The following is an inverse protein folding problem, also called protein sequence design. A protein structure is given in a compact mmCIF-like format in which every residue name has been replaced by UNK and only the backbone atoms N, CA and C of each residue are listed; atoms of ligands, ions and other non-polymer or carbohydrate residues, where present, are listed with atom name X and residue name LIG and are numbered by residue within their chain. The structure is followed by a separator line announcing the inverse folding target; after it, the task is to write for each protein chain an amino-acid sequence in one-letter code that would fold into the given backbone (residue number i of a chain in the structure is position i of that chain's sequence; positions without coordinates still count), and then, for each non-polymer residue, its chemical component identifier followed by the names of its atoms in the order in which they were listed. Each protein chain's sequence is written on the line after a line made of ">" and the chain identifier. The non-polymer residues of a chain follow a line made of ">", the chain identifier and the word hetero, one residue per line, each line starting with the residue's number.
data_IF_838285079339
#
_entry.id   IF_838285079339
#
_cell.length_a   1.000
_cell.length_b   1.000
_cell.length_c   1.000
_cell.angle_alpha   90.00
_cell.angle_beta   90.00
_cell.angle_gamma   90.00
#
_symmetry.space_group_name_H-M   'P 1'
#
loop_
_entity.id
_entity.type
_entity.pdbx_description
1 polymer ?
#
# COMPACT_ATOMS: atom_id res chain seq x y z
N UNK A 1 -4.88 15.89 11.43
CA UNK A 1 -5.70 14.74 11.76
C UNK A 1 -4.72 13.71 10.76
N UNK A 2 -4.72 12.23 11.59
CA UNK A 2 -4.47 11.07 11.24
C UNK A 2 -5.75 10.26 10.73
N UNK A 3 -5.64 9.57 9.25
CA UNK A 3 -7.16 8.91 8.97
C UNK A 3 -6.08 7.45 9.27
N UNK A 4 -6.64 6.21 9.72
CA UNK A 4 -6.29 4.82 10.11
C UNK A 4 -5.23 5.50 10.40
N UNK A 5 -4.24 5.87 12.22
CA UNK A 5 -3.17 6.41 12.00
C UNK A 5 -2.07 5.40 11.95
N UNK A 6 -0.90 6.03 11.81
CA UNK A 6 0.32 5.00 12.00
C UNK A 6 1.20 5.51 12.81
N UNK A 7 1.91 5.42 14.02
CA UNK A 7 2.97 5.77 14.53
C UNK A 7 4.45 5.87 13.83
N UNK A 8 5.22 7.19 13.38
CA UNK A 8 6.53 6.98 13.03
C UNK A 8 7.27 7.36 14.19
N UNK A 9 8.52 6.62 13.48
CA UNK A 9 10.26 6.40 14.44
C UNK A 9 10.50 7.87 14.37
N UNK A 10 11.31 7.80 15.26
CA UNK A 10 11.12 9.19 15.50
C UNK A 10 12.85 9.68 14.46
N UNK A 11 13.78 8.42 14.06
CA UNK A 11 15.01 8.79 13.47
C UNK A 11 14.62 8.66 11.96
N UNK A 12 13.54 8.12 11.30
CA UNK A 12 13.40 8.27 9.82
C UNK A 12 12.31 8.26 9.05
N UNK A 13 11.30 8.81 10.25
CA UNK A 13 10.27 9.14 9.93
C UNK A 13 9.33 7.93 9.46
N UNK A 14 9.33 6.95 9.44
CA UNK A 14 9.07 5.42 8.53
C UNK A 14 8.06 5.02 9.65
N UNK A 15 7.36 4.47 9.59
CA UNK A 15 6.00 3.58 10.47
C UNK A 15 7.03 2.73 11.41
N UNK A 16 6.47 2.78 12.46
CA UNK A 16 6.48 1.58 13.76
C UNK A 16 5.97 0.29 12.83
N UNK A 17 6.56 -0.79 13.07
CA UNK A 17 6.45 -2.08 12.30
C UNK A 17 6.02 -2.96 13.73
N UNK A 18 4.72 -3.82 13.21
CA UNK A 18 4.02 -4.03 14.09
C UNK A 18 4.20 -5.68 14.14
N UNK A 19 4.15 -6.38 15.27
CA UNK A 19 4.57 -7.97 15.37
C UNK A 19 4.18 -8.64 13.94
N UNK A 20 5.45 -9.42 13.69
CA UNK A 20 5.44 -10.23 12.30
C UNK A 20 5.23 -9.06 11.00
N UNK A 21 5.78 -7.64 11.27
CA UNK A 21 5.95 -6.72 9.87
C UNK A 21 7.02 -7.33 9.14
N UNK A 22 7.61 -7.55 8.56
CA UNK A 22 8.75 -7.33 7.34
C UNK A 22 8.73 -5.78 6.80
N UNK A 23 9.45 -5.21 7.44
CA UNK A 23 9.33 -3.61 7.04
C UNK A 23 10.05 -2.98 5.57
N UNK A 24 9.19 -1.99 4.71
CA UNK A 24 9.80 -1.21 3.96
C UNK A 24 10.43 -2.31 2.37
N UNK A 25 9.54 -3.15 2.19
CA UNK A 25 9.09 -4.00 0.88
C UNK A 25 9.20 -2.67 -0.37
N UNK A 26 8.51 -1.63 -0.49
CA UNK A 26 8.65 -0.61 -1.70
C UNK A 26 8.44 0.61 -0.92
N UNK A 27 9.17 2.32 -0.98
CA UNK A 27 8.97 3.09 -0.60
C UNK A 27 9.07 3.64 -1.99
N UNK A 28 8.48 5.18 -2.16
CA UNK A 28 8.25 6.45 -3.00
C UNK A 28 7.91 7.56 -2.61
N UNK A 29 8.99 8.38 -2.99
CA UNK A 29 8.56 9.55 -2.70
C UNK A 29 8.06 10.52 -3.14
N UNK A 30 7.51 11.94 -3.31
CA UNK A 30 6.56 12.67 -4.09
C UNK A 30 5.44 11.70 -5.13
N UNK A 31 4.62 11.09 -3.86
CA UNK A 31 3.22 10.92 -4.39
C UNK A 31 2.31 12.00 -3.84
N UNK A 32 1.38 12.28 -4.27
CA UNK A 32 -0.56 12.39 -4.16
C UNK A 32 -1.11 11.74 -3.75
N UNK A 33 -1.52 11.51 -2.88
CA UNK A 33 -2.87 11.07 -2.30
C UNK A 33 -4.14 11.36 -2.01
N UNK A 34 -5.00 11.45 -2.78
CA UNK A 34 -6.68 11.68 -2.63
C UNK A 34 -7.60 10.84 -1.97
N UNK A 35 -7.99 10.86 -1.12
CA UNK A 35 -8.91 10.13 -0.64
C UNK A 35 -10.38 11.02 -0.46
N UNK A 36 -11.30 10.30 -1.65
CA UNK A 36 -13.33 11.02 -2.21
C UNK A 36 -13.55 10.03 -1.23
N UNK A 37 -14.58 10.43 -0.33
CA UNK A 37 -15.77 9.99 0.33
C UNK A 37 -16.81 10.88 -0.20
N UNK A 38 -18.09 10.81 -0.23
CA UNK A 38 -19.31 11.36 -1.00
C UNK A 38 -19.86 12.62 0.09
N UNK A 39 -18.78 12.84 0.86
CA UNK A 39 -19.06 14.09 2.14
C UNK A 39 -17.52 14.66 2.28
N UNK A 40 -16.53 14.31 2.08
CA UNK A 40 -15.33 14.91 2.27
C UNK A 40 -14.33 14.80 1.44
N UNK A 41 -13.35 15.52 1.03
CA UNK A 41 -12.08 15.33 0.05
C UNK A 41 -10.55 15.49 0.91
N UNK A 42 -9.77 14.61 1.10
CA UNK A 42 -8.96 14.84 1.46
C UNK A 42 -7.62 14.75 1.01
N UNK A 43 -6.65 15.48 0.83
CA UNK A 43 -5.70 15.35 0.27
C UNK A 43 -4.14 15.69 0.79
N UNK A 44 -3.02 14.78 0.14
CA UNK A 44 -1.84 14.71 0.93
C UNK A 44 -0.91 14.77 0.08
N UNK A 45 0.00 15.06 0.16
CA UNK A 45 1.86 14.90 -0.71
C UNK A 45 2.28 14.47 -0.06
N UNK A 46 3.42 13.18 -0.10
CA UNK A 46 4.57 13.08 1.02
C UNK A 46 4.90 11.38 -0.07
N UNK A 47 5.34 10.73 0.49
CA UNK A 47 6.02 9.28 0.26
C UNK A 47 4.78 8.19 0.33
N UNK A 48 5.14 7.25 0.28
CA UNK A 48 4.19 6.35 0.36
C UNK A 48 5.20 4.76 0.56
N UNK A 49 4.73 4.15 1.83
CA UNK A 49 5.32 2.83 1.91
C UNK A 49 4.47 1.27 2.12
N UNK A 50 5.19 0.58 1.90
CA UNK A 50 4.70 -0.51 1.75
C UNK A 50 5.31 -1.69 2.43
N UNK A 51 4.74 -3.14 3.18
CA UNK A 51 5.04 -3.85 3.94
C UNK A 51 4.24 -4.71 3.59
N UNK A 52 4.87 -6.13 4.29
CA UNK A 52 3.68 -7.44 3.88
C UNK A 52 2.40 -7.47 4.42
N UNK A 53 2.25 -6.24 5.01
CA UNK A 53 0.79 -6.60 5.52
C UNK A 53 -0.21 -5.14 5.36
N UNK A 54 0.89 -4.05 5.33
CA UNK A 54 -0.30 -2.37 4.63
C UNK A 54 0.84 -1.63 3.98
N UNK A 55 0.03 -0.63 3.57
CA UNK A 55 0.30 0.71 2.52
C UNK A 55 0.03 1.40 3.44
N UNK A 56 1.36 2.21 3.82
CA UNK A 56 1.21 3.85 4.74
C UNK A 56 1.51 5.09 3.79
N UNK A 57 0.52 5.86 3.49
CA UNK A 57 0.96 6.98 3.54
C UNK A 57 1.67 7.74 4.22
N UNK A 58 2.88 8.79 3.76
CA UNK A 58 3.24 9.30 5.10
C UNK A 58 3.41 10.63 4.48
N UNK A 59 2.25 11.79 4.94
CA UNK A 59 2.39 13.14 4.25
C UNK A 59 3.11 14.65 4.97
N UNK A 60 3.93 14.58 4.05
CA UNK A 60 5.31 16.48 4.20
C UNK A 60 3.72 17.18 4.39
N UNK A 61 2.95 17.56 3.77
CA UNK A 61 2.27 18.23 4.14
C UNK A 61 0.35 18.16 3.42
N UNK A 62 -0.56 18.20 3.89
CA UNK A 62 -1.99 18.35 3.55
C UNK A 62 -2.83 18.51 4.74
N UNK A 63 -4.51 17.40 4.51
CA UNK A 63 -5.24 17.26 5.29
C UNK A 63 -4.93 16.27 6.31
N UNK A 64 -4.05 15.34 5.82
CA UNK A 64 -3.47 14.64 7.04
C UNK A 64 -2.17 13.69 6.83
N UNK A 65 -2.15 13.15 8.02
CA UNK A 65 -0.64 13.31 8.52
C UNK A 65 -0.14 11.96 8.15
N UNK A 66 -1.03 10.52 8.87
CA UNK A 66 -0.77 9.61 8.06
C UNK A 66 -2.02 8.83 7.48
N UNK A 67 -2.00 8.17 6.48
CA UNK A 67 -2.57 7.01 5.93
C UNK A 67 -2.66 5.83 6.10
N UNK A 68 -2.95 4.94 6.94
CA UNK A 68 -2.64 3.25 6.84
C UNK A 68 -3.86 2.43 6.02
N UNK A 69 -3.53 1.47 5.49
CA UNK A 69 -4.39 0.74 4.52
C UNK A 69 -3.29 -0.73 4.94
N UNK A 70 -4.32 -1.56 5.26
CA UNK A 70 -3.85 -3.14 5.68
C UNK A 70 -4.54 -3.37 3.91
N UNK A 71 -3.00 -4.44 3.69
CA UNK A 71 -3.14 -4.75 2.27
C UNK A 71 -4.19 -5.26 1.41
N UNK A 72 -5.49 -6.09 2.47
CA UNK A 72 -6.93 -6.37 2.45
C UNK A 72 -7.86 -5.46 1.87
N UNK A 73 -7.73 -4.42 2.55
CA UNK A 73 -8.81 -3.48 2.53
C UNK A 73 -8.79 -2.69 1.12
N UNK A 74 -7.76 -2.44 0.71
CA UNK A 74 -7.61 -1.62 -0.67
C UNK A 74 -8.57 -3.01 -1.75
N UNK A 75 -9.47 -2.17 -2.60
CA UNK A 75 -10.55 -3.22 -3.26
C UNK A 75 -10.53 -2.58 -4.70
N UNK A 76 -10.90 -3.05 -5.65
CA UNK A 76 -10.86 -2.90 -7.12
C UNK A 76 -10.12 -1.86 -7.67
N UNK A 77 -8.66 -2.11 -6.88
CA UNK A 77 -7.74 -1.12 -7.50
C UNK A 77 -7.48 -1.19 -8.64
N UNK A 78 -6.69 -0.43 -9.72
CA UNK A 78 -5.81 -0.52 -10.74
C UNK A 78 -5.08 0.87 -11.51
N UNK A 79 -3.78 0.00 -11.70
CA UNK A 79 -3.36 1.32 -12.50
C UNK A 79 -3.36 1.75 -13.81
N UNK A 80 -3.76 3.20 -13.73
CA UNK A 80 -3.98 4.30 -15.16
C UNK A 80 -2.70 4.61 -15.23
N UNK A 81 -1.95 4.57 -16.58
CA UNK A 81 -0.76 5.21 -17.62
C UNK A 81 -1.53 6.31 -18.48
N UNK A 82 -1.83 7.39 -17.87
CA UNK A 82 -1.82 8.95 -19.08
C UNK A 82 -0.75 8.94 -19.84
N UNK A 83 -0.90 9.60 -20.63
CA UNK A 83 0.08 10.28 -21.86
C UNK A 83 0.79 11.54 -21.44
N UNK A 84 -0.44 12.17 -20.80
CA UNK A 84 -0.11 13.46 -20.63
C UNK A 84 -0.40 13.80 -18.52
N UNK A 85 -0.33 12.53 -17.90
CA UNK A 85 -0.26 13.24 -16.38
C UNK A 85 0.45 11.63 -16.02
N UNK A 86 0.88 12.33 -14.04
CA UNK A 86 1.33 11.26 -13.72
C UNK A 86 0.53 9.46 -13.62
N UNK A 87 1.45 8.57 -13.68
CA UNK A 87 0.92 7.51 -13.13
C UNK A 87 0.21 7.34 -12.00
N UNK A 88 -0.97 6.96 -11.57
CA UNK A 88 -1.54 6.57 -10.58
C UNK A 88 -2.38 5.92 -10.50
N UNK A 89 -2.43 5.52 -9.16
CA UNK A 89 -3.54 3.96 -9.02
C UNK A 89 -4.38 4.35 -8.19
N UNK A 90 -5.62 4.44 -9.02
CA UNK A 90 -7.20 3.96 -8.37
C UNK A 90 -7.87 2.81 -7.34
N UNK A 91 -8.11 2.98 -6.51
CA UNK A 91 -9.12 2.16 -5.78
C UNK A 91 -9.98 2.42 -4.93
N UNK A 92 -10.63 1.25 -3.91
CA UNK A 92 -11.94 1.28 -3.44
C UNK A 92 -10.98 1.35 -1.76
N UNK A 93 -11.05 1.97 -0.83
CA UNK A 93 -10.11 1.38 0.56
C UNK A 93 -11.59 1.09 1.22
N UNK A 94 -11.63 -0.22 1.56
CA UNK A 94 -12.47 -0.55 2.91
C UNK A 94 -12.59 -0.07 4.23
N UNK A 95 -13.16 0.41 5.02
CA UNK A 95 -13.23 1.21 6.37
C UNK A 95 -12.60 0.00 7.21
N UNK A 96 -11.86 0.73 8.31
CA UNK A 96 -10.86 -0.88 9.40
C UNK A 96 -12.00 -0.46 10.60
N UNK A 97 -11.98 -1.52 11.67
CA UNK A 97 -12.27 -0.83 12.59
C UNK A 97 -11.65 0.07 13.14
N UNK A 98 -12.00 1.19 14.12
CA UNK A 98 -11.10 2.11 14.84
C UNK A 98 -10.16 2.89 13.45
N UNK A 99 -9.99 2.76 12.63
CA UNK A 99 -9.20 3.63 11.71
C UNK A 99 -9.54 4.76 11.35
N UNK A 100 -11.01 5.49 11.63
CA UNK A 100 -11.74 7.00 11.37
C UNK A 100 -12.18 7.16 9.83
N UNK A 101 -11.81 6.20 8.86
CA UNK A 101 -12.94 6.08 7.68
C UNK A 101 -14.30 5.06 8.30
N UNK A 102 -14.90 5.82 7.70
CA UNK A 102 -16.68 5.31 8.20
C UNK A 102 -17.06 4.93 7.30
N UNK A 103 -16.42 4.75 5.70
CA UNK A 103 -17.16 4.25 4.73
C UNK A 103 -16.46 3.86 3.42
N UNK A 104 -16.62 2.77 2.71
CA UNK A 104 -15.66 2.95 1.47
C UNK A 104 -15.34 4.21 0.74
N UNK A 105 -14.11 4.60 0.47
CA UNK A 105 -13.38 5.63 0.14
C UNK A 105 -12.60 5.32 -0.79
N UNK A 106 -12.93 6.26 -1.97
CA UNK A 106 -12.03 6.17 -2.84
C UNK A 106 -10.56 7.18 -3.06
N UNK A 107 -9.48 6.01 -3.19
CA UNK A 107 -8.27 6.33 -3.01
C UNK A 107 -7.39 6.87 -4.19
N UNK A 108 -6.86 7.04 -4.70
CA UNK A 108 -6.45 8.05 -5.91
C UNK A 108 -5.00 7.98 -5.43
N UNK A 109 -3.97 7.56 -5.96
CA UNK A 109 -2.41 7.75 -5.32
C UNK A 109 -1.38 7.94 -6.55
N UNK A 110 -1.39 9.13 -7.03
CA UNK A 110 -0.47 9.76 -8.54
C UNK A 110 1.02 9.78 -7.87
N UNK A 111 1.91 9.59 -8.81
CA UNK A 111 3.30 9.05 -8.60
C UNK A 111 3.94 10.15 -9.64
N UNK A 112 4.31 11.20 -8.91
CA UNK A 112 4.74 12.48 -9.97
C UNK A 112 6.19 11.78 -10.60
N UNK A 113 7.23 11.18 -9.61
CA UNK A 113 8.78 10.79 -10.21
C UNK A 113 8.47 8.98 -10.86
N UNK A 114 7.70 8.92 -10.96
CA UNK A 114 7.66 7.43 -11.27
C UNK A 114 7.19 6.47 -10.12
N UNK A 115 7.15 5.12 -10.59
CA UNK A 115 7.38 3.99 -9.64
C UNK A 115 5.65 3.39 -9.47
N UNK A 116 5.02 4.21 -10.10
CA UNK A 116 3.48 3.36 -10.16
C UNK A 116 3.85 2.07 -10.54
N UNK A 117 4.33 1.50 -11.20
CA UNK A 117 4.48 0.28 -11.88
C UNK A 117 5.12 -0.77 -11.15
N UNK A 118 6.22 -0.48 -10.63
CA UNK A 118 6.57 -1.15 -9.49
C UNK A 118 5.95 -1.29 -8.30
N UNK A 119 5.55 -0.17 -7.63
CA UNK A 119 4.28 -0.40 -6.62
C UNK A 119 3.21 -1.18 -6.78
N UNK A 120 2.48 -0.98 -8.49
CA UNK A 120 2.15 -1.75 -8.56
C UNK A 120 1.78 -3.53 -8.60
N UNK A 121 3.57 -4.01 -8.73
CA UNK A 121 4.37 -4.97 -9.24
C UNK A 121 4.00 -5.82 -7.56
N UNK A 122 4.93 -4.93 -7.09
CA UNK A 122 5.37 -5.74 -5.26
C UNK A 122 3.86 -5.79 -4.72
N UNK A 123 3.16 -4.28 -4.77
CA UNK A 123 1.43 -5.01 -4.59
C UNK A 123 0.68 -5.99 -4.78
N UNK A 124 0.96 -5.96 -6.16
CA UNK A 124 0.26 -7.36 -6.43
C UNK A 124 0.51 -8.54 -6.06
N UNK A 125 1.85 -9.08 -5.87
CA UNK A 125 2.67 -9.69 -5.38
C UNK A 125 2.44 -10.32 -4.06
N UNK A 126 2.47 -9.13 -3.32
CA UNK A 126 1.61 -9.31 -1.91
C UNK A 126 0.60 -9.70 -1.65
N UNK A 127 -0.04 -8.98 -2.31
CA UNK A 127 -2.32 -9.82 -2.06
C UNK A 127 -2.11 -11.00 -2.70
N UNK A 128 -1.32 -11.70 -3.98
CA UNK A 128 -0.92 -13.27 -4.08
C UNK A 128 -0.62 -13.94 -3.06
N UNK A 129 0.76 -13.38 -2.71
CA UNK A 129 0.99 -14.29 -1.14
C UNK A 129 -0.17 -14.39 -0.15
N UNK A 130 -0.81 -13.25 0.21
CA UNK A 130 -1.42 -13.23 1.47
C UNK A 130 -2.93 -14.31 0.63
N UNK A 131 -3.48 -14.15 -0.25
CA UNK A 131 -4.42 -15.13 -1.06
C UNK A 131 -3.95 -16.53 -0.87
N UNK A 132 -2.96 -16.82 -1.61
CA UNK A 132 -2.24 -18.34 -0.86
C UNK A 132 -2.02 -18.97 0.24
N UNK A 133 -2.17 -17.71 1.32
CA UNK A 133 -1.95 -18.48 2.54
C UNK A 133 -0.36 -18.26 3.34
N UNK A 134 0.27 -18.04 2.73
CA UNK A 134 1.35 -18.54 2.98
C UNK A 134 2.11 -19.76 2.67
N UNK A 135 1.81 -20.51 1.65
CA UNK A 135 1.96 -21.60 1.26
C UNK A 135 3.46 -21.53 0.57
N UNK A 136 4.09 -21.68 1.22
CA UNK A 136 5.81 -22.24 1.28
C UNK A 136 5.75 -23.40 0.27
N UNK A 137 5.45 -23.56 -0.91
CA UNK A 137 5.36 -25.01 -1.58
C UNK A 137 6.72 -25.84 -1.31
N UNK A 138 6.36 -26.62 -0.47
CA UNK A 138 7.67 -27.89 -0.30
C UNK A 138 8.19 -27.93 -1.77
N UNK A 139 9.66 -27.66 -1.62
CA UNK A 139 10.00 -27.66 -3.27
C UNK A 139 9.96 -29.64 -3.51
N UNK A 140 9.71 -29.61 -4.77
CA UNK A 140 9.50 -31.24 -5.69
C UNK A 140 10.89 -32.04 -4.76
N UNK A 141 10.61 -33.32 -3.82
CA UNK A 141 11.49 -33.69 -3.26
C UNK A 141 12.30 -34.29 -4.73
N UNK A 142 13.94 -34.00 -4.99
CA UNK A 142 14.32 -34.15 -6.41
C UNK A 142 14.70 -35.92 -5.69
N UNK A 143 13.48 -36.59 -6.60
CA UNK A 143 13.92 -37.94 -6.80
C UNK A 143 15.38 -38.06 -7.84
N UNK A 144 16.30 -38.91 -7.63
CA UNK A 144 17.60 -39.17 -8.44
C UNK A 144 16.70 -40.04 -9.29
N UNK A 145 17.41 -39.80 -10.53
CA UNK A 145 16.96 -40.84 -11.81
C UNK A 145 16.94 -42.29 -11.69
N UNK A 146 16.42 -42.79 -11.52
CA UNK A 146 16.84 -44.34 -11.58
C UNK A 146 18.35 -44.85 -11.92
N UNK A 147 18.99 -45.32 -11.31
CA UNK A 147 20.63 -45.66 -11.51
C UNK A 147 20.23 -46.66 -12.73
N UNK A 148 21.41 -46.97 -13.40
CA UNK A 148 21.20 -48.09 -14.74
C UNK A 148 21.20 -48.91 -13.87
#
# INVERSE_FOLDING_TARGET
>A
MSLNWAMLTSEQGDPVLLPGEQGRLYTQDKIKAVLNDQSSNWEAKGRVWISNQRIVVIAESGSFRTLNIPLRSLKNWKLEQPWFSANYITGLVMPTPGGGLQRPTTLTLSFTEGGAIEFTNVYRHLIETIATGGMEEPLPLYQPPPGP
#
